data_IF_951529636389
#
_entry.id   IF_951529636389
#
_cell.length_a   1.000
_cell.length_b   1.000
_cell.length_c   1.000
_cell.angle_alpha   90.00
_cell.angle_beta   90.00
_cell.angle_gamma   90.00
#
_symmetry.space_group_name_H-M   'P 1'
#
loop_
_entity.id
_entity.type
_entity.pdbx_description
1 polymer ?
#
# COMPACT_ATOMS: atom_id res chain seq x y z
N UNK A 1 11.62 4.23 -28.48
CA UNK A 1 12.29 4.63 -27.54
C UNK A 1 11.29 4.43 -25.60
N UNK A 2 11.24 3.57 -25.50
CA UNK A 2 10.72 3.63 -24.49
C UNK A 2 10.71 4.91 -23.65
N UNK A 3 9.86 5.20 -23.11
CA UNK A 3 9.37 6.27 -22.59
C UNK A 3 9.28 5.80 -21.13
N UNK A 4 10.80 6.29 -20.50
CA UNK A 4 11.38 5.63 -18.57
C UNK A 4 10.11 6.75 -18.22
N UNK A 5 8.62 5.83 -17.79
CA UNK A 5 7.54 6.22 -16.76
C UNK A 5 8.85 6.31 -15.53
N UNK A 6 8.77 7.69 -15.08
CA UNK A 6 9.26 7.61 -13.59
C UNK A 6 8.37 6.35 -12.77
N UNK A 7 9.64 5.61 -11.88
CA UNK A 7 9.07 4.71 -10.93
C UNK A 7 8.80 5.45 -9.35
N UNK A 8 8.19 5.17 -8.63
CA UNK A 8 7.93 5.73 -7.35
C UNK A 8 7.69 4.21 -6.68
N UNK A 9 8.33 4.34 -5.30
CA UNK A 9 8.21 3.41 -4.22
C UNK A 9 7.69 3.67 -3.14
N UNK A 10 6.35 3.26 -3.00
CA UNK A 10 5.34 4.22 -1.63
C UNK A 10 5.84 2.92 -0.37
N UNK A 11 6.35 3.14 0.76
CA UNK A 11 6.23 2.58 1.67
C UNK A 11 5.67 3.62 2.85
N UNK A 12 4.75 2.77 3.39
CA UNK A 12 4.07 3.98 4.48
C UNK A 12 4.75 3.45 5.93
N UNK A 13 4.80 4.71 6.73
CA UNK A 13 5.33 4.21 8.39
C UNK A 13 4.08 3.89 8.85
N UNK A 14 3.95 2.60 9.77
CA UNK A 14 3.20 1.89 10.67
C UNK A 14 2.11 2.33 11.31
N UNK A 15 1.71 3.65 11.35
CA UNK A 15 0.36 4.09 11.46
C UNK A 15 -0.82 4.51 10.77
N UNK A 16 -2.09 3.93 10.82
CA UNK A 16 -3.19 4.03 10.53
C UNK A 16 -3.67 5.13 8.89
N UNK A 17 -3.28 6.61 9.73
CA UNK A 17 -3.69 7.72 8.94
C UNK A 17 -2.66 7.72 8.02
N UNK A 18 -1.73 7.35 8.39
CA UNK A 18 -0.44 7.62 7.11
C UNK A 18 -0.75 6.45 6.03
N UNK A 19 -1.07 5.34 6.00
CA UNK A 19 -1.11 4.49 5.38
C UNK A 19 -2.25 4.52 4.11
N UNK A 20 -3.39 5.27 4.44
CA UNK A 20 -4.33 5.97 3.48
C UNK A 20 -4.04 7.15 3.34
N UNK A 21 -3.10 8.10 3.85
CA UNK A 21 -2.30 9.24 3.11
C UNK A 21 -1.55 8.84 1.78
N UNK A 22 -0.09 8.51 2.44
CA UNK A 22 0.21 7.66 1.57
C UNK A 22 -0.16 7.19 0.11
N UNK A 23 -1.41 6.23 0.07
CA UNK A 23 -2.27 5.82 -1.04
C UNK A 23 -2.44 6.58 -1.50
N UNK A 24 -3.33 7.87 -0.99
CA UNK A 24 -3.83 8.31 -1.93
C UNK A 24 -3.11 9.83 -2.83
N UNK A 25 -1.77 9.73 -2.20
CA UNK A 25 -0.69 10.30 -3.22
C UNK A 25 -0.18 9.30 -3.86
N UNK A 26 0.42 8.04 -3.81
CA UNK A 26 0.65 7.17 -4.51
C UNK A 26 -0.43 7.03 -6.02
N UNK A 27 -1.85 7.21 -5.38
CA UNK A 27 -2.46 7.36 -6.58
C UNK A 27 -2.28 8.75 -7.53
N UNK A 28 -2.37 9.68 -6.86
CA UNK A 28 -1.98 11.10 -7.58
C UNK A 28 -0.79 10.78 -8.37
N UNK A 29 0.37 9.96 -7.59
CA UNK A 29 1.94 10.07 -8.49
C UNK A 29 1.26 9.01 -9.69
N UNK A 30 0.59 8.72 -9.80
CA UNK A 30 0.02 7.30 -10.99
C UNK A 30 -0.49 8.37 -12.03
N UNK A 31 -1.28 9.01 -11.62
CA UNK A 31 -2.19 9.99 -12.39
C UNK A 31 -1.28 11.34 -12.88
N UNK A 32 0.11 11.24 -12.82
CA UNK A 32 0.91 12.02 -12.94
C UNK A 32 2.12 11.66 -14.04
N UNK A 33 1.12 10.08 -14.21
CA UNK A 33 2.57 9.35 -14.99
C UNK A 33 3.46 8.83 -14.41
N UNK A 34 3.33 8.40 -13.10
CA UNK A 34 4.32 7.58 -12.41
C UNK A 34 3.84 5.98 -12.55
N UNK A 35 5.31 5.36 -12.93
CA UNK A 35 4.64 3.75 -12.40
C UNK A 35 4.86 3.77 -10.65
N UNK A 36 4.04 3.00 -10.08
CA UNK A 36 3.92 3.04 -8.43
C UNK A 36 3.81 1.98 -7.83
N UNK A 37 4.91 1.65 -7.09
CA UNK A 37 4.85 0.67 -6.02
C UNK A 37 4.27 0.28 -4.84
N UNK A 38 2.98 0.58 -4.48
CA UNK A 38 2.95 0.71 -3.00
C UNK A 38 3.43 -0.51 -2.31
N UNK A 39 4.47 -0.73 -1.09
CA UNK A 39 4.32 -1.52 -0.45
C UNK A 39 3.28 -2.08 1.07
N UNK A 40 3.12 -2.54 1.03
CA UNK A 40 2.06 -3.01 2.42
C UNK A 40 2.45 -4.30 3.06
N UNK A 41 2.57 -4.06 4.55
CA UNK A 41 3.28 -4.86 5.19
C UNK A 41 2.32 -6.13 5.31
N UNK A 42 2.65 -7.93 5.72
CA UNK A 42 1.54 -8.73 5.95
C UNK A 42 0.34 -8.48 5.98
N UNK A 43 0.65 -7.88 7.22
CA UNK A 43 -0.94 -7.33 8.30
C UNK A 43 -1.75 -6.70 7.55
N UNK A 44 -1.16 -5.00 6.81
CA UNK A 44 -1.58 -3.81 6.57
C UNK A 44 -2.47 -5.17 4.51
N UNK A 45 -1.72 -5.88 4.26
CA UNK A 45 -2.22 -6.56 2.87
C UNK A 45 -3.27 -7.08 2.95
N UNK A 46 -3.29 -8.16 4.14
CA UNK A 46 -4.32 -8.97 5.12
C UNK A 46 -5.46 -8.48 5.29
N UNK A 47 -5.53 -7.35 5.86
CA UNK A 47 -6.64 -6.07 6.51
C UNK A 47 -7.44 -5.21 4.86
N UNK A 48 -6.57 -4.96 3.93
CA UNK A 48 -6.94 -4.69 3.09
C UNK A 48 -8.04 -5.64 2.53
N UNK A 49 -7.84 -6.93 2.00
CA UNK A 49 -8.20 -7.58 1.22
C UNK A 49 -9.74 -8.02 1.90
N UNK A 50 -9.55 -8.53 3.24
CA UNK A 50 -10.71 -8.44 4.49
C UNK A 50 -11.96 -7.64 4.19
N UNK A 51 -11.41 -6.51 3.95
CA UNK A 51 -11.91 -4.96 3.85
C UNK A 51 -12.77 -4.66 2.50
N UNK A 52 -11.61 -5.19 1.60
CA UNK A 52 -12.09 -4.39 -0.17
C UNK A 52 -12.06 -5.68 -1.01
N UNK A 53 -11.96 -6.37 -0.39
CA UNK A 53 -12.44 -7.92 -1.44
C UNK A 53 -10.99 -8.71 -1.81
N UNK A 54 -10.95 -9.67 -2.25
CA UNK A 54 -10.04 -10.19 -2.75
C UNK A 54 -8.97 -9.95 -3.82
N UNK A 55 -9.47 -9.18 -4.94
CA UNK A 55 -9.25 -8.85 -6.02
C UNK A 55 -8.83 -6.86 -5.71
N UNK A 56 -9.06 -6.23 -4.93
CA UNK A 56 -8.79 -5.35 -4.17
C UNK A 56 -7.30 -4.82 -4.35
N UNK A 57 -6.12 -5.78 -4.29
CA UNK A 57 -4.64 -4.91 -4.71
C UNK A 57 -4.15 -5.86 -5.90
N UNK A 58 -5.09 -6.42 -7.00
CA UNK A 58 -4.56 -6.84 -8.12
C UNK A 58 -3.76 -6.37 -9.31
N UNK A 59 -3.73 -4.52 -8.64
CA UNK A 59 -3.25 -3.26 -9.24
C UNK A 59 -3.72 -3.01 -10.54
N UNK A 60 -3.29 -2.26 -11.17
CA UNK A 60 -3.79 -1.42 -12.42
C UNK A 60 -2.55 -1.05 -13.21
N UNK A 61 -2.52 -1.10 -14.57
CA UNK A 61 -1.57 -0.54 -15.08
C UNK A 61 -0.75 0.46 -14.53
N UNK A 62 0.84 0.38 -14.47
CA UNK A 62 1.47 0.86 -13.82
C UNK A 62 1.31 1.09 -12.50
N UNK A 63 0.11 0.43 -12.00
CA UNK A 63 0.00 1.01 -9.98
C UNK A 63 0.32 -0.76 -9.59
N UNK A 64 1.22 -1.20 -9.09
CA UNK A 64 0.84 -2.54 -8.31
C UNK A 64 1.48 -2.51 -6.97
N UNK A 65 0.80 -3.28 -5.87
CA UNK A 65 0.71 -3.47 -4.81
C UNK A 65 1.82 -4.62 -4.45
N UNK A 66 2.87 -4.54 -3.68
CA UNK A 66 3.74 -5.44 -2.94
C UNK A 66 3.74 -5.38 -2.02
N UNK A 67 4.14 -6.89 -1.00
CA UNK A 67 4.19 -7.32 0.55
C UNK A 67 5.53 -7.67 0.96
N UNK A 68 5.86 -6.75 1.94
CA UNK A 68 7.16 -6.96 2.63
C UNK A 68 6.47 -7.80 4.16
N UNK A 69 7.09 -8.53 4.55
CA UNK A 69 7.39 -9.46 5.84
C UNK A 69 8.11 -8.19 6.81
N UNK A 70 7.76 -7.99 7.95
CA UNK A 70 7.84 -6.93 8.77
C UNK A 70 8.61 -7.84 9.87
N UNK A 71 9.83 -7.88 10.39
CA UNK A 71 10.35 -8.93 11.08
C UNK A 71 9.80 -8.45 12.91
N UNK A 72 8.86 -7.39 12.72
CA UNK A 72 8.43 -6.90 14.64
C UNK A 72 6.98 -6.83 14.02
N UNK A 73 6.29 -7.66 15.80
CA UNK A 73 5.20 -7.11 15.46
C UNK A 73 5.04 -5.81 16.11
N UNK A 74 4.74 -5.13 15.08
CA UNK A 74 3.81 -3.50 15.63
C UNK A 74 2.53 -4.00 16.14
N UNK A 75 2.80 -4.31 17.67
CA UNK A 75 1.42 -3.91 18.40
C UNK A 75 0.27 -4.73 18.22
N UNK A 76 0.04 -5.96 18.38
CA UNK A 76 -1.13 -7.15 19.30
C UNK A 76 -1.08 -5.94 20.46
N UNK A 77 -2.08 -5.36 20.32
CA UNK A 77 -2.56 -4.42 21.72
C UNK A 77 -3.34 -3.72 21.35
N UNK A 78 -4.59 -2.85 20.55
CA UNK A 78 -5.81 -3.06 21.68
C UNK A 78 -6.96 -3.43 20.94
N UNK A 79 -7.49 -4.24 21.52
CA UNK A 79 -9.26 -4.15 21.40
C UNK A 79 -9.45 -3.51 22.14
N UNK A 80 -10.13 -2.58 21.92
CA UNK A 80 -11.10 -1.46 23.07
C UNK A 80 -12.03 -2.22 22.82
N UNK A 81 -12.10 -3.18 24.16
CA UNK A 81 -13.19 -4.33 24.11
C UNK A 81 -14.33 -2.98 25.05
N UNK A 82 -15.61 -2.67 24.84
CA UNK A 82 -16.46 -1.80 25.54
C UNK A 82 -16.94 -3.06 26.23
#
# INVERSE_FOLDING_TARGET
MASDKPHAVCIPAPSQSHIKGVLKFAKLLHHRGFYVTFVNTEFNHKRFLKSLGPDSLDGIADFRFQTIRMAFPILILMPIKT
#
